data_IF_040211222067
#
_entry.id   IF_040211222067
#
_cell.length_a   1.000
_cell.length_b   1.000
_cell.length_c   1.000
_cell.angle_alpha   90.00
_cell.angle_beta   90.00
_cell.angle_gamma   90.00
#
_symmetry.space_group_name_H-M   'P 1'
#
loop_
_entity.id
_entity.type
_entity.pdbx_description
1 polymer ?
#
# COMPACT_ATOMS: atom_id res chain seq x y z
N UNK A 1 25.57 -30.96 12.31
CA UNK A 1 25.79 -29.61 12.75
C UNK A 1 25.07 -28.25 12.73
N UNK A 2 25.93 -28.20 11.83
CA UNK A 2 25.72 -26.48 10.81
C UNK A 2 24.38 -26.29 10.43
N UNK A 3 23.68 -27.68 9.54
CA UNK A 3 22.59 -27.79 8.74
C UNK A 3 21.25 -27.34 10.08
N UNK A 4 21.64 -28.40 10.58
CA UNK A 4 20.42 -28.46 11.92
C UNK A 4 20.03 -27.14 12.56
N UNK A 5 21.54 -26.79 12.84
CA UNK A 5 21.42 -25.00 13.55
C UNK A 5 20.61 -24.24 12.19
N UNK A 6 20.87 -24.08 11.60
CA UNK A 6 19.76 -23.22 10.14
C UNK A 6 18.54 -23.44 10.37
N UNK A 7 18.65 -24.92 10.19
CA UNK A 7 16.66 -24.81 10.33
C UNK A 7 16.09 -24.79 11.31
N UNK A 8 16.96 -25.04 12.91
CA UNK A 8 16.67 -24.06 13.89
C UNK A 8 16.55 -22.81 14.13
N UNK A 9 17.28 -22.22 14.05
CA UNK A 9 17.41 -20.85 13.94
C UNK A 9 16.58 -20.11 12.91
N UNK A 10 15.58 -20.45 11.96
CA UNK A 10 14.45 -20.03 11.06
C UNK A 10 13.07 -20.88 11.29
N UNK A 11 13.42 -22.03 12.13
CA UNK A 11 12.34 -22.71 12.69
C UNK A 11 11.89 -21.57 14.22
N UNK A 12 13.07 -20.89 14.73
CA UNK A 12 12.80 -19.70 15.81
C UNK A 12 12.24 -18.43 15.57
N UNK A 13 12.39 -17.82 14.17
CA UNK A 13 12.06 -16.94 13.76
C UNK A 13 10.46 -16.96 13.44
N UNK A 14 10.38 -18.24 12.61
CA UNK A 14 8.98 -18.72 12.05
C UNK A 14 8.23 -18.08 13.49
N UNK A 15 8.23 -19.04 14.37
CA UNK A 15 7.53 -18.79 16.02
C UNK A 15 7.35 -17.63 16.69
N UNK A 16 8.66 -16.79 16.29
CA UNK A 16 8.77 -14.97 16.59
C UNK A 16 7.25 -14.32 15.78
N UNK A 17 7.64 -14.62 14.63
CA UNK A 17 6.85 -14.51 13.50
C UNK A 17 5.10 -14.24 13.64
N UNK A 18 5.02 -14.94 14.85
CA UNK A 18 3.59 -14.98 15.32
C UNK A 18 2.62 -16.31 14.93
N UNK A 19 2.80 -16.69 13.63
CA UNK A 19 1.98 -18.27 12.76
C UNK A 19 2.45 -18.93 13.59
N UNK A 20 3.24 -19.45 14.31
CA UNK A 20 3.72 -21.07 15.05
C UNK A 20 3.40 -20.57 16.50
N UNK A 21 3.47 -21.82 16.83
CA UNK A 21 3.11 -21.97 18.42
C UNK A 21 4.64 -23.15 18.27
N UNK A 22 5.32 -22.98 19.78
CA UNK A 22 6.66 -23.29 20.35
C UNK A 22 5.93 -25.00 19.81
N UNK A 23 4.92 -25.73 20.43
CA UNK A 23 4.68 -27.21 20.10
C UNK A 23 4.62 -27.51 18.41
N UNK A 24 4.95 -26.30 17.82
CA UNK A 24 5.07 -26.61 16.17
C UNK A 24 6.60 -26.97 15.85
N UNK A 25 7.44 -26.74 16.61
CA UNK A 25 8.68 -26.25 16.34
C UNK A 25 9.47 -27.80 15.91
N UNK A 26 8.65 -28.78 15.93
CA UNK A 26 9.25 -30.37 15.20
C UNK A 26 8.73 -30.56 14.47
N UNK A 27 7.09 -30.05 14.00
CA UNK A 27 6.84 -30.26 12.90
C UNK A 27 7.43 -29.47 11.66
N UNK A 28 7.55 -28.01 12.10
CA UNK A 28 8.26 -27.29 11.09
C UNK A 28 10.03 -27.36 10.52
N UNK A 29 10.28 -28.03 11.55
CA UNK A 29 11.92 -29.02 11.46
C UNK A 29 12.00 -29.68 10.28
N UNK A 30 10.83 -30.17 10.58
CA UNK A 30 10.79 -31.97 9.90
C UNK A 30 10.52 -31.25 8.46
N UNK A 31 9.24 -30.94 8.46
CA UNK A 31 8.96 -30.18 6.92
C UNK A 31 10.03 -29.35 6.31
N UNK A 32 10.79 -28.24 6.96
CA UNK A 32 11.58 -27.62 6.62
C UNK A 32 12.60 -28.50 5.95
N UNK A 33 13.29 -29.52 6.74
CA UNK A 33 14.01 -30.81 6.06
C UNK A 33 13.79 -31.62 4.95
N UNK A 34 12.88 -31.85 4.99
CA UNK A 34 12.00 -32.52 3.73
C UNK A 34 12.10 -31.48 2.39
N UNK A 35 11.64 -30.61 2.68
CA UNK A 35 12.21 -29.33 1.70
C UNK A 35 13.37 -28.84 0.86
N UNK A 36 14.26 -29.31 2.43
CA UNK A 36 15.98 -28.69 1.91
C UNK A 36 16.53 -30.20 1.74
N UNK A 37 15.60 -31.28 2.03
CA UNK A 37 16.40 -32.42 1.42
C UNK A 37 18.10 -32.66 2.87
N UNK A 38 17.32 -32.20 3.98
CA UNK A 38 18.13 -32.76 4.70
C UNK A 38 17.20 -34.08 5.92
N UNK A 39 18.91 -34.70 6.26
CA UNK A 39 18.36 -36.07 7.27
C UNK A 39 17.58 -35.36 8.73
N UNK A 40 17.74 -36.28 9.71
CA UNK A 40 17.29 -36.32 10.90
C UNK A 40 18.03 -34.98 11.47
N UNK A 41 16.72 -34.14 12.00
CA UNK A 41 17.55 -32.91 12.37
C UNK A 41 17.88 -33.49 14.25
N UNK A 42 19.23 -33.15 14.43
CA UNK A 42 19.06 -33.44 15.38
C UNK A 42 19.13 -32.37 16.38
N UNK A 43 18.70 -32.27 17.58
CA UNK A 43 18.48 -31.39 18.78
C UNK A 43 19.78 -30.04 18.82
N UNK A 44 19.45 -29.01 17.99
CA UNK A 44 20.81 -27.68 18.48
C UNK A 44 20.26 -27.34 19.18
N UNK A 45 20.39 -27.41 20.64
CA UNK A 45 19.97 -25.94 21.64
C UNK A 45 20.84 -25.29 21.45
N UNK A 46 21.86 -25.03 20.81
CA UNK A 46 23.08 -23.98 20.88
C UNK A 46 22.09 -22.98 20.65
N UNK A 47 22.65 -21.73 21.02
CA UNK A 47 22.56 -20.32 21.05
C UNK A 47 22.29 -19.82 19.70
N UNK A 48 21.00 -19.19 19.66
CA UNK A 48 20.56 -18.77 18.16
C UNK A 48 21.44 -17.59 17.64
N UNK A 49 21.62 -17.99 16.70
CA UNK A 49 22.62 -16.68 15.81
C UNK A 49 22.30 -15.84 14.88
N UNK A 50 22.77 -14.86 15.64
CA UNK A 50 22.73 -13.31 15.15
C UNK A 50 22.49 -13.16 13.49
N UNK A 51 22.07 -14.21 12.58
CA UNK A 51 21.94 -14.29 11.18
C UNK A 51 20.56 -13.28 10.74
N UNK A 52 20.52 -12.81 9.96
CA UNK A 52 19.30 -12.18 8.71
C UNK A 52 17.88 -13.22 8.72
N UNK A 53 17.19 -12.74 8.47
CA UNK A 53 16.15 -13.93 7.83
C UNK A 53 16.79 -14.45 6.32
N UNK A 54 17.01 -13.39 5.74
CA UNK A 54 17.42 -13.25 4.53
C UNK A 54 19.19 -14.75 4.36
N UNK A 55 19.77 -14.29 5.05
CA UNK A 55 20.67 -14.96 5.55
C UNK A 55 20.53 -16.19 5.85
N UNK A 56 19.62 -16.91 6.57
CA UNK A 56 18.93 -18.17 6.50
C UNK A 56 18.84 -18.58 5.82
N UNK A 57 18.05 -17.67 4.61
CA UNK A 57 16.49 -18.57 4.08
C UNK A 57 18.05 -18.84 2.84
N UNK A 58 18.56 -17.85 2.35
CA UNK A 58 19.93 -18.24 1.29
C UNK A 58 20.87 -19.70 1.86
N UNK A 59 20.93 -19.67 2.68
CA UNK A 59 21.89 -21.08 3.68
C UNK A 59 20.93 -21.77 3.20
N UNK A 60 19.78 -21.97 3.23
CA UNK A 60 18.96 -23.12 3.67
C UNK A 60 18.62 -23.49 1.85
N UNK A 61 18.68 -22.41 1.07
CA UNK A 61 18.69 -22.98 0.20
C UNK A 61 19.67 -23.55 -0.63
N UNK A 62 21.12 -22.99 -0.28
CA UNK A 62 22.76 -23.30 -0.42
C UNK A 62 22.43 -24.71 0.20
N UNK A 63 21.81 -25.32 0.93
CA UNK A 63 21.47 -26.71 1.53
C UNK A 63 21.18 -27.43 0.43
N UNK A 64 19.57 -26.98 0.27
CA UNK A 64 18.77 -27.54 -0.70
C UNK A 64 19.33 -27.80 -2.30
N UNK A 65 19.95 -27.21 -2.79
CA UNK A 65 20.44 -27.33 -3.95
C UNK A 65 22.18 -28.21 -3.88
N UNK A 66 22.51 -27.94 -2.67
CA UNK A 66 23.70 -29.28 -2.56
C UNK A 66 23.18 -30.82 -2.22
N UNK A 67 22.02 -30.82 -1.90
CA UNK A 67 21.31 -32.02 -0.98
C UNK A 67 19.91 -32.67 -2.53
N UNK A 68 19.65 -31.81 -2.99
CA UNK A 68 18.52 -31.83 -4.16
C UNK A 68 18.90 -31.24 -5.31
N UNK A 69 20.22 -31.11 -6.04
CA UNK A 69 20.63 -30.94 -7.26
C UNK A 69 19.51 -30.69 -8.29
N UNK A 70 18.67 -31.92 -8.02
CA UNK A 70 17.67 -31.93 -9.52
C UNK A 70 16.50 -31.66 -9.50
N UNK A 71 16.53 -31.03 -8.41
CA UNK A 71 14.86 -30.43 -7.55
C UNK A 71 15.05 -28.80 -7.95
N UNK A 72 16.70 -28.54 -7.79
CA UNK A 72 16.62 -26.88 -7.30
C UNK A 72 17.29 -26.43 -8.81
N UNK A 73 16.99 -26.75 -9.97
CA UNK A 73 18.45 -26.53 -11.34
C UNK A 73 18.01 -25.04 -12.31
N UNK A 74 16.85 -24.45 -11.70
CA UNK A 74 16.48 -23.20 -12.62
C UNK A 74 16.15 -21.54 -11.54
N UNK A 75 16.26 -20.81 -12.09
CA UNK A 75 16.06 -19.82 -11.35
C UNK A 75 14.87 -19.70 -10.44
N UNK A 76 13.64 -20.06 -11.14
CA UNK A 76 12.28 -20.30 -10.59
C UNK A 76 12.33 -21.55 -10.10
N UNK A 77 13.15 -22.30 -9.80
CA UNK A 77 12.83 -23.34 -8.83
C UNK A 77 13.50 -22.94 -7.61
N UNK A 78 14.42 -22.11 -7.78
CA UNK A 78 15.36 -21.19 -6.27
C UNK A 78 14.55 -20.39 -5.65
N UNK A 79 13.69 -19.67 -6.45
CA UNK A 79 12.57 -18.57 -6.20
C UNK A 79 11.72 -19.23 -5.18
N UNK A 80 10.78 -20.33 -6.18
CA UNK A 80 9.81 -20.67 -5.58
C UNK A 80 10.11 -21.53 -4.22
N UNK A 81 11.17 -22.20 -3.73
CA UNK A 81 11.95 -22.61 -2.67
C UNK A 81 12.10 -21.56 -1.66
N UNK A 82 12.32 -20.64 -2.50
CA UNK A 82 13.09 -19.14 -1.38
C UNK A 82 11.08 -18.54 -0.65
N UNK A 83 10.75 -18.27 -1.12
CA UNK A 83 9.29 -18.11 -1.42
C UNK A 83 8.12 -19.17 -0.66
N UNK A 84 8.79 -20.55 -0.51
CA UNK A 84 7.97 -21.21 0.26
C UNK A 84 8.46 -21.06 1.51
N UNK A 85 9.68 -21.29 1.94
CA UNK A 85 10.78 -21.16 3.42
C UNK A 85 9.96 -19.64 3.85
N UNK A 86 10.09 -18.43 3.44
CA UNK A 86 9.83 -17.66 3.86
C UNK A 86 8.28 -17.49 4.01
N UNK A 87 7.48 -18.11 3.13
CA UNK A 87 5.72 -18.16 3.65
C UNK A 87 5.79 -18.77 5.38
N UNK A 88 6.53 -19.74 5.50
CA UNK A 88 6.43 -20.35 6.80
C UNK A 88 6.51 -19.23 7.84
N UNK A 89 6.97 -17.98 7.48
CA UNK A 89 7.50 -16.84 7.98
C UNK A 89 6.35 -16.29 8.18
N UNK A 90 5.31 -16.46 7.38
CA UNK A 90 4.12 -15.71 7.23
C UNK A 90 3.19 -16.62 7.78
N UNK A 91 2.27 -15.91 8.82
CA UNK A 91 1.05 -15.82 9.59
C UNK A 91 -0.07 -16.21 8.08
N UNK A 92 -1.14 -17.00 8.86
CA UNK A 92 -2.42 -17.09 8.33
C UNK A 92 -3.29 -15.43 8.01
N UNK A 93 -3.72 -15.45 6.85
CA UNK A 93 -4.12 -14.05 6.71
C UNK A 93 -5.13 -14.01 7.64
N UNK A 94 -5.97 -14.74 8.59
CA UNK A 94 -7.07 -14.44 10.20
C UNK A 94 -5.77 -14.07 10.93
N UNK A 95 -5.20 -14.67 11.39
CA UNK A 95 -3.58 -14.11 12.10
C UNK A 95 -3.67 -13.05 12.03
N UNK A 96 -2.97 -12.86 10.74
CA UNK A 96 -2.59 -11.60 10.85
C UNK A 96 -3.25 -10.10 10.60
N UNK A 97 -4.25 -10.32 10.26
CA UNK A 97 -5.46 -9.37 10.81
C UNK A 97 -6.14 -9.26 12.27
N UNK A 98 -6.12 -10.25 13.03
CA UNK A 98 -6.31 -10.47 14.15
C UNK A 98 -5.36 -9.49 15.19
N UNK A 99 -4.02 -9.94 15.14
CA UNK A 99 -2.79 -9.08 15.41
C UNK A 99 -2.71 -7.34 15.03
N UNK A 100 -3.29 -7.07 13.47
CA UNK A 100 -2.83 -6.08 13.39
C UNK A 100 -4.18 -5.16 14.07
N UNK A 101 -5.69 -5.92 13.80
CA UNK A 101 -6.69 -5.36 14.71
C UNK A 101 -6.13 -5.05 16.11
N UNK A 102 -5.67 -5.82 16.92
CA UNK A 102 -5.25 -5.71 18.29
C UNK A 102 -4.36 -4.51 18.34
N UNK A 103 -3.28 -4.45 17.51
CA UNK A 103 -2.63 -3.28 17.89
C UNK A 103 -2.95 -2.09 17.16
N UNK A 104 -3.97 -2.23 16.26
CA UNK A 104 -4.58 -0.87 16.06
C UNK A 104 -5.38 -0.44 17.62
N UNK A 105 -6.37 -1.32 18.01
CA UNK A 105 -6.55 -0.95 19.77
C UNK A 105 -6.20 0.14 20.40
N UNK A 106 -4.43 0.25 19.99
CA UNK A 106 -3.69 0.85 20.80
C UNK A 106 -3.34 2.14 20.02
N UNK A 107 -2.82 2.01 18.68
CA UNK A 107 -2.48 3.27 17.59
C UNK A 107 -2.79 2.70 16.15
N UNK A 108 -3.36 3.40 15.23
CA UNK A 108 -3.12 3.32 13.89
C UNK A 108 -1.54 2.99 13.66
N UNK A 109 -0.67 3.86 14.28
CA UNK A 109 0.61 3.87 13.96
C UNK A 109 1.37 2.42 14.65
N UNK A 110 1.07 1.89 15.79
CA UNK A 110 1.89 0.78 16.20
C UNK A 110 1.26 -0.49 15.16
N UNK A 111 -0.15 -0.32 14.72
CA UNK A 111 -0.52 -1.70 13.37
C UNK A 111 0.19 -1.76 12.21
N UNK A 112 0.72 -0.21 11.41
CA UNK A 112 1.71 -0.17 10.56
C UNK A 112 2.63 -0.47 10.93
N UNK A 113 3.16 -0.05 12.11
CA UNK A 113 4.31 -0.69 12.66
C UNK A 113 4.70 -2.16 12.71
N UNK A 114 4.14 -2.31 13.05
CA UNK A 114 3.49 -4.49 13.26
C UNK A 114 3.58 -5.05 11.79
N UNK A 115 2.58 -4.12 11.05
CA UNK A 115 2.78 -4.39 9.50
C UNK A 115 3.62 -4.83 8.79
N UNK A 116 4.39 -3.65 8.58
CA UNK A 116 5.43 -2.72 8.28
C UNK A 116 6.70 -3.94 8.59
N UNK A 117 6.93 -3.83 10.07
CA UNK A 117 8.16 -5.17 10.31
C UNK A 117 8.00 -6.45 9.72
N UNK A 118 6.32 -7.01 9.77
CA UNK A 118 6.00 -8.55 9.62
C UNK A 118 6.51 -8.89 7.79
N UNK A 119 6.83 -7.70 6.98
CA UNK A 119 6.42 -7.88 5.76
C UNK A 119 8.62 -7.39 5.18
N UNK A 120 8.76 -7.05 6.21
CA UNK A 120 9.98 -6.44 5.86
C UNK A 120 10.90 -8.68 6.36
N UNK A 121 10.53 -8.78 7.20
CA UNK A 121 10.85 -10.26 8.14
C UNK A 121 10.40 -10.89 7.31
N UNK A 122 9.25 -11.04 6.33
CA UNK A 122 8.55 -12.39 5.61
C UNK A 122 9.33 -12.05 4.20
N UNK A 123 9.79 -10.78 3.97
CA UNK A 123 11.07 -10.54 2.71
C UNK A 123 9.57 -10.45 1.53
N UNK A 124 8.93 -9.71 2.10
CA UNK A 124 7.73 -9.00 1.22
C UNK A 124 7.95 -7.65 0.51
N UNK A 125 8.43 -6.73 1.03
CA UNK A 125 9.12 -5.67 1.06
C UNK A 125 11.03 -5.88 0.51
N UNK A 126 11.32 -5.55 -0.92
CA UNK A 126 12.26 -5.62 -1.17
C UNK A 126 12.85 -4.41 -1.74
N UNK A 127 12.58 -3.45 -1.89
CA UNK A 127 12.78 -2.18 -1.91
C UNK A 127 13.44 -1.87 -3.27
N UNK A 128 13.54 -2.46 -4.05
CA UNK A 128 13.86 -2.45 -5.14
C UNK A 128 12.69 -3.10 -6.78
N UNK A 129 12.48 -2.55 -7.35
CA UNK A 129 12.03 -2.78 -8.58
C UNK A 129 12.86 -3.68 -9.65
N UNK A 130 12.33 -4.67 -10.10
CA UNK A 130 12.72 -5.59 -10.98
C UNK A 130 12.49 -5.34 -12.33
N UNK A 131 13.48 -4.29 -12.91
CA UNK A 131 12.91 -4.03 -14.76
C UNK A 131 12.49 -5.24 -15.65
N UNK A 132 12.46 -6.77 -15.36
CA UNK A 132 12.38 -7.62 -16.14
C UNK A 132 11.14 -8.27 -15.96
N UNK A 133 10.02 -7.41 -15.28
CA UNK A 133 8.74 -8.05 -14.79
C UNK A 133 8.04 -8.06 -16.67
N UNK A 134 7.96 -8.85 -17.11
CA UNK A 134 7.43 -8.74 -18.20
C UNK A 134 6.04 -8.33 -18.17
N UNK A 135 4.69 -7.71 -18.15
CA UNK A 135 3.39 -7.64 -17.94
C UNK A 135 2.77 -8.85 -18.46
N UNK A 136 3.41 -9.60 -19.37
CA UNK A 136 3.24 -10.89 -20.84
C UNK A 136 2.99 -11.89 -19.90
N UNK A 137 2.81 -12.38 -18.85
CA UNK A 137 2.55 -13.00 -17.81
C UNK A 137 0.73 -12.79 -17.88
N UNK A 138 -0.13 -13.13 -18.88
CA UNK A 138 -1.32 -12.38 -18.92
C UNK A 138 -2.30 -12.58 -18.23
N UNK A 139 -3.14 -11.82 -17.82
CA UNK A 139 -4.32 -11.53 -17.10
C UNK A 139 -4.10 -11.69 -15.61
N UNK A 140 -3.27 -11.92 -14.53
CA UNK A 140 -3.34 -11.63 -13.14
C UNK A 140 -2.95 -10.39 -12.42
N UNK A 141 -4.19 -10.05 -12.01
CA UNK A 141 -4.15 -8.60 -11.07
C UNK A 141 -3.59 -8.55 -9.68
N UNK A 142 -2.30 -8.38 -9.40
CA UNK A 142 -1.28 -8.35 -8.31
C UNK A 142 -1.99 -7.77 -7.39
N UNK A 143 -3.09 -6.74 -7.07
CA UNK A 143 -4.00 -6.49 -5.92
C UNK A 143 -5.07 -7.27 -5.77
N UNK A 144 -5.71 -7.76 -6.29
CA UNK A 144 -6.73 -8.50 -6.34
C UNK A 144 -7.12 -9.79 -4.97
N UNK A 145 -8.04 -9.72 -4.46
CA UNK A 145 -8.23 -11.05 -3.03
C UNK A 145 -8.10 -12.54 -3.93
N UNK A 146 -7.84 -12.92 -4.39
CA UNK A 146 -8.13 -14.44 -4.73
C UNK A 146 -6.90 -14.51 -5.16
N UNK A 147 -5.67 -13.66 -4.90
CA UNK A 147 -4.19 -13.56 -5.71
C UNK A 147 -3.54 -13.64 -3.94
N UNK A 148 -4.36 -13.87 -2.94
CA UNK A 148 -3.51 -13.44 -1.24
C UNK A 148 -2.48 -14.86 -1.66
N UNK A 149 -0.96 -14.65 -1.05
CA UNK A 149 -0.72 -16.03 -1.20
C UNK A 149 0.02 -16.62 -2.54
N UNK A 150 -0.20 -16.02 -3.50
CA UNK A 150 -0.21 -16.64 -5.16
C UNK A 150 1.50 -16.21 -5.48
N UNK A 151 2.20 -17.09 -6.03
CA UNK A 151 3.69 -16.70 -6.24
C UNK A 151 3.60 -16.95 -7.86
N UNK A 152 4.06 -15.86 -8.17
CA UNK A 152 4.23 -15.88 -9.85
C UNK A 152 6.10 -15.58 -10.00
N UNK A 153 6.98 -16.07 -10.92
CA UNK A 153 8.03 -15.72 -11.34
C UNK A 153 8.82 -14.46 -11.36
N UNK A 154 9.52 -13.72 -11.12
CA UNK A 154 9.75 -12.66 -10.78
C UNK A 154 8.57 -11.37 -10.55
N UNK A 155 7.62 -11.77 -10.24
CA UNK A 155 6.25 -10.63 -9.71
C UNK A 155 7.16 -10.10 -7.93
N UNK A 156 7.20 -8.63 -8.09
CA UNK A 156 7.29 -7.63 -7.04
C UNK A 156 6.12 -7.78 -6.04
N UNK A 157 5.17 -8.32 -6.58
CA UNK A 157 3.72 -8.47 -5.96
C UNK A 157 3.41 -9.60 -5.58
N UNK A 158 3.25 -10.61 -6.39
CA UNK A 158 2.70 -12.04 -6.31
C UNK A 158 3.48 -12.95 -5.80
N UNK A 159 3.81 -12.63 -4.41
CA UNK A 159 4.86 -13.01 -3.54
C UNK A 159 4.06 -13.94 -2.68
N UNK A 160 4.73 -15.68 -1.98
CA UNK A 160 4.04 -16.13 -0.94
C UNK A 160 3.47 -15.76 0.38
N UNK A 161 4.51 -14.58 0.49
CA UNK A 161 4.39 -14.18 1.84
C UNK A 161 3.40 -12.98 1.55
N UNK A 162 2.49 -12.56 0.45
CA UNK A 162 1.82 -11.59 0.12
C UNK A 162 0.62 -11.49 1.08
N UNK A 163 0.31 -10.86 2.40
CA UNK A 163 -0.97 -10.59 2.96
C UNK A 163 -1.45 -9.03 2.76
N UNK A 164 -2.36 -9.29 3.15
CA UNK A 164 -3.26 -7.83 2.91
C UNK A 164 -4.01 -7.99 4.50
N UNK A 165 -4.16 -6.58 5.17
CA UNK A 165 -5.30 -6.40 5.96
C UNK A 165 -6.68 -6.21 5.14
N UNK A 166 -7.35 -6.49 5.66
CA UNK A 166 -8.80 -6.04 5.47
C UNK A 166 -9.84 -5.20 6.27
N UNK A 167 -10.47 -4.36 5.57
CA UNK A 167 -10.87 -2.82 5.60
C UNK A 167 -12.49 -3.34 5.73
N UNK A 168 -13.06 -2.56 6.73
CA UNK A 168 -14.63 -2.41 6.19
C UNK A 168 -15.29 -0.54 5.85
N UNK A 169 -15.45 -0.17 5.09
CA UNK A 169 -15.67 1.32 5.26
C UNK A 169 -16.69 1.16 4.35
N UNK A 170 -17.86 1.40 5.51
CA UNK A 170 -19.24 1.49 5.00
C UNK A 170 -19.69 0.47 4.73
N UNK A 171 -19.78 -1.15 4.72
CA UNK A 171 -19.98 -1.94 4.46
C UNK A 171 -19.54 -2.87 3.06
N UNK A 172 -18.54 -1.83 2.62
CA UNK A 172 -17.58 -2.00 1.49
C UNK A 172 -16.63 -2.67 1.84
N UNK A 173 -16.16 -3.99 1.54
CA UNK A 173 -14.81 -4.45 1.80
C UNK A 173 -13.68 -4.20 0.38
N UNK A 174 -12.53 -3.73 1.48
CA UNK A 174 -11.35 -2.73 0.90
C UNK A 174 -10.06 -3.84 1.68
N UNK A 175 -9.12 -3.83 0.95
CA UNK A 175 -7.48 -4.20 1.18
C UNK A 175 -7.38 -3.33 1.67
N UNK A 176 -6.09 -3.57 2.51
CA UNK A 176 -4.44 -2.26 2.47
C UNK A 176 -3.42 -3.22 3.12
N UNK A 177 -2.75 -3.16 1.85
CA UNK A 177 -0.74 -4.05 1.71
C UNK A 177 0.20 -2.78 1.71
N UNK A 178 1.09 -3.13 2.14
CA UNK A 178 2.27 -2.01 1.77
C UNK A 178 2.72 -2.61 0.11
N UNK A 179 3.14 -1.40 -0.53
CA UNK A 179 3.68 -1.07 -1.72
C UNK A 179 5.16 -1.94 -1.64
N UNK A 180 5.43 -3.26 -2.45
CA UNK A 180 6.96 -3.85 -2.04
C UNK A 180 8.21 -3.39 -3.27
N UNK A 181 7.97 -2.66 -3.30
CA UNK A 181 8.79 -1.84 -4.59
C UNK A 181 9.21 -0.28 -4.11
N UNK A 182 8.54 0.32 -3.86
CA UNK A 182 8.82 1.54 -3.26
C UNK A 182 10.02 1.32 -1.96
N UNK A 183 10.93 2.46 -1.80
CA UNK A 183 11.91 2.50 -0.92
C UNK A 183 11.29 3.59 0.29
N UNK A 184 10.41 4.79 -0.03
CA UNK A 184 9.41 4.91 1.30
C UNK A 184 8.94 4.22 2.22
N UNK A 185 9.49 4.39 3.30
CA UNK A 185 8.60 3.72 4.64
C UNK A 185 7.46 3.53 4.58
N UNK A 186 6.63 2.51 4.80
CA UNK A 186 5.08 2.66 4.98
C UNK A 186 4.34 3.08 3.80
N UNK A 187 5.11 3.14 2.69
CA UNK A 187 3.92 3.16 1.67
C UNK A 187 3.02 2.43 1.24
N UNK A 188 1.44 2.35 1.23
CA UNK A 188 0.65 1.61 0.78
C UNK A 188 0.32 1.63 0.29
N UNK A 189 -0.98 0.85 -0.19
CA UNK A 189 -1.83 0.60 -1.32
C UNK A 189 -2.95 0.09 -0.88
N UNK A 190 -4.37 0.68 -0.71
CA UNK A 190 -5.55 0.60 -0.49
C UNK A 190 -6.22 0.39 -1.56
N UNK A 191 -7.24 -0.68 -1.62
CA UNK A 191 -8.20 -1.25 -2.77
C UNK A 191 -8.97 -2.14 -2.69
N UNK A 192 -10.32 -2.24 -3.39
CA UNK A 192 -11.26 -2.60 -3.68
C UNK A 192 -11.69 -4.02 -3.53
N UNK A 193 -12.24 -4.76 -2.72
CA UNK A 193 -12.43 -6.38 -2.98
C UNK A 193 -12.71 -6.87 -4.40
N UNK A 194 -13.59 -6.17 -5.03
CA UNK A 194 -14.38 -5.83 -6.29
C UNK A 194 -13.30 -5.50 -7.33
N UNK A 195 -12.74 -6.00 -8.31
CA UNK A 195 -11.76 -5.91 -9.38
C UNK A 195 -12.37 -4.95 -10.33
N UNK A 196 -12.71 -3.73 -9.84
CA UNK A 196 -13.07 -2.57 -10.46
C UNK A 196 -12.12 -1.12 -10.60
N UNK A 197 -12.55 -0.35 -11.87
CA UNK A 197 -11.83 1.01 -11.90
C UNK A 197 -12.51 1.77 -10.79
N UNK A 198 -12.22 2.84 -10.55
CA UNK A 198 -12.45 3.77 -9.34
C UNK A 198 -12.52 5.15 -10.31
N UNK A 199 -13.71 6.07 -10.40
CA UNK A 199 -13.79 7.34 -10.84
C UNK A 199 -13.79 8.44 -9.78
N UNK A 200 -13.55 9.54 -9.53
CA UNK A 200 -13.46 10.75 -8.50
C UNK A 200 -15.26 10.91 -9.05
N UNK A 201 -15.50 10.67 -7.44
CA UNK A 201 -17.28 10.47 -7.23
C UNK A 201 -17.50 11.14 -5.89
N UNK A 202 -18.72 11.01 -5.39
CA UNK A 202 -19.23 10.99 -3.98
C UNK A 202 -18.79 9.59 -3.15
N UNK A 203 -18.75 8.78 -4.11
CA UNK A 203 -18.47 7.38 -3.43
C UNK A 203 -16.98 7.67 -2.83
N UNK A 204 -15.65 7.72 -3.92
CA UNK A 204 -14.64 7.12 -3.66
C UNK A 204 -14.11 8.42 -2.29
N UNK A 205 -14.60 9.65 -2.77
CA UNK A 205 -14.16 10.48 -1.25
C UNK A 205 -14.74 10.27 0.03
N UNK A 206 -15.89 9.43 -0.10
CA UNK A 206 -16.56 8.92 0.91
C UNK A 206 -15.33 7.69 1.60
N UNK A 207 -15.13 6.89 0.54
CA UNK A 207 -13.95 6.24 1.08
C UNK A 207 -12.27 6.29 1.54
N UNK A 208 -12.23 7.39 0.63
CA UNK A 208 -11.02 8.27 0.99
C UNK A 208 -11.00 8.62 2.51
N UNK A 209 -12.35 9.34 2.82
CA UNK A 209 -12.48 10.47 4.16
C UNK A 209 -12.23 9.11 4.91
N UNK A 210 -12.79 8.05 4.90
CA UNK A 210 -13.02 6.85 5.81
C UNK A 210 -11.54 5.99 6.19
N UNK A 211 -10.75 6.13 5.12
CA UNK A 211 -9.52 5.73 5.11
C UNK A 211 -8.45 6.63 5.96
N UNK A 212 -8.86 8.22 5.67
CA UNK A 212 -7.43 9.06 6.59
C UNK A 212 -8.35 9.21 8.09
N UNK A 213 -9.68 8.83 8.25
CA UNK A 213 -9.85 8.89 9.76
C UNK A 213 -9.92 7.59 10.19
N UNK A 214 -9.18 6.36 9.54
CA UNK A 214 -8.63 5.33 10.38
C UNK A 214 -7.19 5.37 10.30
N UNK A 215 -6.95 6.13 9.32
CA UNK A 215 -4.83 6.38 9.54
C UNK A 215 -5.13 8.17 8.94
N UNK A 216 -4.97 8.60 10.13
CA UNK A 216 -4.66 10.18 10.56
C UNK A 216 -3.29 10.79 10.08
N UNK A 217 -2.52 9.78 10.43
CA UNK A 217 -1.02 9.56 9.84
C UNK A 217 -0.35 9.74 8.87
N UNK A 218 -1.46 8.83 7.72
CA UNK A 218 -1.75 9.02 6.35
C UNK A 218 -2.12 10.30 5.79
N UNK A 219 -1.42 10.62 4.31
CA UNK A 219 -1.63 11.40 2.91
C UNK A 219 -2.66 10.20 2.15
N UNK A 220 -3.23 9.87 1.77
CA UNK A 220 -4.10 9.17 0.51
C UNK A 220 -4.46 10.18 -0.77
N UNK A 221 -3.29 9.55 -1.63
CA UNK A 221 -3.69 10.04 -2.92
C UNK A 221 -3.93 9.08 -4.05
N UNK A 222 -5.18 9.68 -4.64
CA UNK A 222 -5.95 8.72 -5.89
C UNK A 222 -5.28 9.48 -7.47
N UNK A 223 -5.17 8.70 -8.58
CA UNK A 223 -4.70 9.12 -9.46
C UNK A 223 -5.40 8.31 -10.55
N UNK A 224 -6.26 8.21 -11.48
CA UNK A 224 -7.04 7.67 -12.73
C UNK A 224 -6.22 6.41 -13.26
N UNK A 225 -4.69 6.60 -13.09
CA UNK A 225 -3.49 6.16 -13.85
C UNK A 225 -3.34 5.03 -13.00
N UNK A 226 -3.96 5.08 -11.11
CA UNK A 226 -3.15 4.08 -10.58
C UNK A 226 -4.48 2.62 -10.55
N UNK A 227 -3.51 2.25 -11.37
CA UNK A 227 -4.93 0.57 -11.52
C UNK A 227 -3.79 -0.73 -12.11
N UNK A 228 -3.80 -1.57 -11.25
CA UNK A 228 -3.30 -2.91 -11.88
C UNK A 228 -4.49 -3.57 -12.97
N UNK A 229 -3.87 -3.74 -14.33
CA UNK A 229 -4.98 -4.45 -14.92
C UNK A 229 -6.66 -4.51 -14.74
N UNK A 230 -6.88 -2.96 -14.36
CA UNK A 230 -8.12 -2.11 -14.59
C UNK A 230 -8.76 -2.37 -12.79
N UNK A 231 -7.87 -2.64 -11.90
CA UNK A 231 -8.25 -2.97 -10.34
C UNK A 231 -7.57 -1.65 -9.67
N UNK A 232 -8.84 -0.35 -9.89
CA UNK A 232 -7.76 0.69 -9.45
C UNK A 232 -7.48 0.66 -7.72
N UNK A 233 -6.44 1.21 -7.56
CA UNK A 233 -5.60 1.75 -5.74
C UNK A 233 -6.04 2.70 -5.55
N UNK A 234 -5.44 3.64 -4.43
CA UNK A 234 -4.99 4.76 -3.83
C UNK A 234 -3.69 4.26 -3.06
N UNK A 235 -2.92 5.63 -3.08
CA UNK A 235 -1.50 5.06 -2.40
C UNK A 235 -1.80 6.21 -0.84
N UNK A 236 -1.30 5.46 -0.09
CA UNK A 236 -1.09 5.71 1.48
C UNK A 236 0.41 6.71 1.85
N UNK A 237 0.73 7.64 2.16
CA UNK A 237 1.40 7.62 2.78
C UNK A 237 1.85 8.57 3.66
N UNK A 238 3.30 8.68 4.59
CA UNK A 238 3.42 9.47 5.36
C UNK A 238 3.18 10.46 4.52
N UNK A 239 2.69 11.91 5.40
CA UNK A 239 2.61 13.40 4.55
C UNK A 239 3.86 13.82 4.53
N UNK A 240 4.52 14.53 3.23
CA UNK A 240 6.08 15.04 3.22
C UNK A 240 5.75 16.20 4.14
N UNK A 241 7.34 16.99 4.77
CA UNK A 241 7.30 18.11 5.63
C UNK A 241 6.78 19.51 5.06
N UNK A 242 5.87 19.92 5.26
CA UNK A 242 5.27 21.30 4.95
C UNK A 242 3.92 21.13 4.79
N UNK A 243 3.67 19.69 4.12
CA UNK A 243 2.14 19.68 3.25
C UNK A 243 1.08 20.25 3.78
N UNK A 244 0.97 20.32 5.12
CA UNK A 244 -0.73 21.46 5.87
C UNK A 244 0.21 22.10 5.68
N UNK A 245 -1.05 23.20 4.70
CA UNK A 245 -1.47 24.22 4.49
C UNK A 245 -2.12 25.30 5.32
N UNK A 246 -2.01 26.35 5.04
CA UNK A 246 -3.02 27.26 6.07
C UNK A 246 -4.13 27.83 4.95
N UNK A 247 -5.36 27.31 5.28
CA UNK A 247 -6.38 28.16 4.27
C UNK A 247 -6.59 29.86 4.46
N UNK A 248 -6.89 30.86 4.08
CA UNK A 248 -7.06 32.21 4.51
C UNK A 248 -8.13 32.52 4.02
N UNK A 249 -8.66 32.34 3.01
CA UNK A 249 -10.44 32.11 2.04
C UNK A 249 -11.29 31.57 2.50
N UNK A 250 -12.44 31.96 1.86
CA UNK A 250 -13.65 31.30 2.32
C UNK A 250 -14.89 31.48 0.95
N UNK A 251 -15.13 30.58 0.79
CA UNK A 251 -15.97 30.33 -0.89
C UNK A 251 -17.03 31.30 -0.01
N UNK A 252 -18.20 32.16 -0.75
CA UNK A 252 -19.24 32.75 -0.22
C UNK A 252 -20.37 31.83 0.30
N UNK A 253 -20.35 30.29 -0.58
CA UNK A 253 -21.81 29.76 -0.21
C UNK A 253 -20.79 28.92 0.83
N UNK A 254 -19.66 28.80 1.31
CA UNK A 254 -19.69 28.20 2.36
C UNK A 254 -18.60 28.59 3.26
N UNK A 255 -19.18 29.83 4.11
CA UNK A 255 -19.07 30.69 5.39
C UNK A 255 -17.77 29.67 5.73
N UNK A 256 -17.73 28.25 6.24
CA UNK A 256 -17.09 27.68 7.28
C UNK A 256 -15.82 26.70 6.66
N UNK A 257 -15.78 26.81 5.34
CA UNK A 257 -14.67 26.16 4.24
C UNK A 257 -13.73 26.99 3.79
N UNK A 258 -12.60 26.77 4.74
CA UNK A 258 -11.60 27.60 4.22
C UNK A 258 -10.69 27.38 3.44
N UNK A 259 -10.84 28.08 2.17
CA UNK A 259 -10.02 27.71 0.79
C UNK A 259 -8.43 28.70 1.12
N UNK A 260 -7.67 27.85 0.73
CA UNK A 260 -5.82 28.68 0.20
C UNK A 260 -5.96 27.94 -0.76
N UNK A 261 -5.98 29.05 -1.94
CA UNK A 261 -4.84 28.80 -3.27
C UNK A 261 -3.99 29.41 -3.34
N UNK A 262 -2.61 28.22 -3.24
CA UNK A 262 -1.87 28.55 -3.49
C UNK A 262 -1.02 28.79 -5.42
N UNK A 263 -0.91 29.50 -6.12
CA UNK A 263 0.11 29.67 -7.16
C UNK A 263 1.56 29.60 -7.07
N UNK A 264 1.73 28.53 -5.78
CA UNK A 264 3.47 29.05 -5.92
C UNK A 264 3.66 28.06 -6.88
N UNK A 265 4.16 28.23 -8.53
CA UNK A 265 4.84 27.40 -9.04
C UNK A 265 4.27 25.66 -9.49
N UNK A 266 3.47 25.31 -9.02
CA UNK A 266 3.52 23.79 -9.05
C UNK A 266 1.57 23.71 -9.75
N UNK A 267 0.60 24.49 -10.35
CA UNK A 267 -1.19 24.09 -10.53
C UNK A 267 -1.68 23.00 -9.45
N UNK A 268 -1.73 23.52 -8.53
CA UNK A 268 -2.34 23.07 -7.32
C UNK A 268 -3.47 24.03 -6.67
N UNK A 269 -4.67 23.23 -6.03
CA UNK A 269 -5.78 23.76 -5.81
C UNK A 269 -5.79 22.70 -3.87
N UNK A 270 -6.13 23.88 -3.03
CA UNK A 270 -6.20 23.33 -2.22
C UNK A 270 -7.55 23.98 -1.16
N UNK A 271 -7.69 22.88 -0.41
CA UNK A 271 -9.28 22.93 0.13
C UNK A 271 -9.21 22.69 1.73
N UNK A 272 -10.01 23.13 2.37
CA UNK A 272 -10.28 22.38 3.60
C UNK A 272 -11.54 23.06 3.94
N UNK A 273 -11.62 21.84 4.67
CA UNK A 273 -13.06 21.37 5.35
C UNK A 273 -13.07 20.93 6.72
N UNK A 274 -14.06 21.54 7.07
CA UNK A 274 -14.53 21.09 8.76
C UNK A 274 -15.15 19.09 8.63
N UNK A 275 -16.02 19.28 7.38
CA UNK A 275 -16.81 17.71 7.70
C UNK A 275 -16.72 17.58 6.02
N UNK A 276 -16.46 15.69 6.24
CA UNK A 276 -16.03 14.92 5.01
C UNK A 276 -17.20 15.24 4.08
N UNK A 277 -18.72 15.58 4.27
CA UNK A 277 -19.85 15.61 3.64
C UNK A 277 -19.53 16.94 2.33
N UNK A 278 -18.96 17.80 2.88
CA UNK A 278 -18.40 18.95 2.36
C UNK A 278 -17.73 18.95 0.97
N UNK A 279 -17.03 17.73 0.92
CA UNK A 279 -15.94 17.76 0.34
C UNK A 279 -16.65 17.69 -0.74
N UNK A 280 -17.22 16.47 -1.81
CA UNK A 280 -17.66 16.26 -2.76
C UNK A 280 -18.73 17.56 -3.59
N UNK A 281 -19.38 18.73 -2.98
CA UNK A 281 -20.61 19.71 -3.22
C UNK A 281 -19.23 20.57 -3.55
N UNK A 282 -17.95 20.78 -2.87
CA UNK A 282 -16.87 21.63 -3.27
C UNK A 282 -16.49 21.31 -4.66
N UNK A 283 -15.72 20.04 -4.60
CA UNK A 283 -15.63 19.23 -5.56
C UNK A 283 -16.22 19.51 -6.69
N UNK A 284 -17.50 19.28 -6.83
CA UNK A 284 -18.70 19.13 -7.78
C UNK A 284 -18.74 20.88 -8.23
N UNK A 285 -18.92 21.70 -7.12
CA UNK A 285 -18.61 23.02 -7.32
C UNK A 285 -17.33 23.83 -8.47
N UNK A 286 -16.53 23.06 -8.33
CA UNK A 286 -15.15 23.22 -9.22
C UNK A 286 -15.29 23.04 -10.40
N UNK A 287 -15.68 21.76 -10.58
CA UNK A 287 -15.15 21.00 -11.65
C UNK A 287 -16.61 21.34 -12.96
N UNK A 288 -17.76 21.67 -11.79
CA UNK A 288 -19.02 22.24 -12.82
C UNK A 288 -18.87 23.56 -13.34
N UNK A 289 -18.59 24.60 -12.72
CA UNK A 289 -17.64 25.90 -13.37
C UNK A 289 -16.40 25.66 -14.49
N UNK A 290 -15.83 24.68 -13.90
CA UNK A 290 -14.89 24.54 -15.47
C UNK A 290 -15.70 23.83 -16.90
N UNK A 291 -16.15 22.56 -16.50
CA UNK A 291 -17.22 21.98 -18.00
C UNK A 291 -17.83 22.97 -18.43
N UNK A 292 -18.68 24.32 -17.67
CA UNK A 292 -19.49 25.25 -18.09
C UNK A 292 -18.62 26.31 -18.89
N UNK A 293 -16.95 26.27 -18.96
CA UNK A 293 -16.43 27.53 -19.24
C UNK A 293 -15.91 27.04 -20.47
N UNK A 294 -15.27 25.80 -21.07
CA UNK A 294 -15.00 24.77 -22.14
C UNK A 294 -14.78 23.58 -22.22
N UNK A 295 -15.00 23.04 -23.46
CA UNK A 295 -14.58 21.37 -23.76
C UNK A 295 -13.41 21.14 -23.52
N UNK A 296 -12.88 20.27 -22.42
CA UNK A 296 -11.90 18.99 -22.27
C UNK A 296 -10.83 19.09 -21.37
N UNK A 297 -11.22 19.75 -20.11
CA UNK A 297 -11.42 19.20 -18.64
C UNK A 297 -11.84 17.82 -17.90
N UNK A 298 -11.42 16.89 -17.87
CA UNK A 298 -11.58 15.67 -17.21
C UNK A 298 -11.17 15.35 -15.75
N UNK A 299 -11.90 15.05 -14.88
CA UNK A 299 -11.68 14.40 -13.46
C UNK A 299 -10.03 14.13 -13.31
N UNK A 300 -9.72 12.85 -14.73
CA UNK A 300 -8.59 12.05 -15.02
C UNK A 300 -7.15 12.69 -15.19
N UNK A 301 -7.54 14.21 -15.85
CA UNK A 301 -6.14 15.17 -15.92
C UNK A 301 -5.27 15.27 -14.52
N UNK A 302 -6.16 14.90 -13.11
CA UNK A 302 -5.47 15.56 -12.15
C UNK A 302 -5.05 14.11 -10.51
N UNK A 303 -4.52 14.41 -9.95
CA UNK A 303 -4.05 13.87 -9.46
C UNK A 303 -4.90 14.22 -7.59
N UNK A 304 -5.26 13.87 -6.92
CA UNK A 304 -6.24 13.83 -5.65
C UNK A 304 -5.38 13.64 -4.32
N UNK A 305 -4.74 14.62 -3.67
CA UNK A 305 -4.26 13.84 -2.37
C UNK A 305 -5.51 14.49 -1.02
N UNK A 306 -5.86 13.56 -0.29
CA UNK A 306 -6.54 13.78 0.90
C UNK A 306 -5.28 13.40 2.38
N UNK A 307 -5.50 14.57 3.22
CA UNK A 307 -5.29 14.97 4.39
C UNK A 307 -6.26 14.82 5.55
N UNK A 308 -5.97 14.29 6.79
CA UNK A 308 -6.91 14.59 7.96
C UNK A 308 -6.04 15.53 8.91
N UNK A 309 -6.49 17.18 8.87
CA UNK A 309 -6.24 17.59 9.96
C UNK A 309 -6.56 17.73 10.98
N UNK A 310 -6.12 19.07 12.16
CA UNK A 310 -6.78 18.67 13.14
C UNK A 310 -8.71 19.30 13.46
N UNK A 311 -8.98 20.52 12.42
CA UNK A 311 -9.70 20.90 12.38
C UNK A 311 -10.46 20.37 11.23
N UNK A 312 -10.43 19.31 10.50
CA UNK A 312 -10.86 18.33 9.41
C UNK A 312 -10.46 17.80 8.36
N UNK A 313 -9.87 18.28 7.14
CA UNK A 313 -9.82 17.49 6.06
C UNK A 313 -9.05 18.69 5.21
N UNK A 314 -8.01 18.56 4.76
CA UNK A 314 -7.18 18.84 3.54
C UNK A 314 -7.09 18.20 2.16
N UNK A 315 -7.48 18.71 1.71
CA UNK A 315 -8.05 18.25 0.02
C UNK A 315 -7.21 19.14 -1.50
N UNK A 316 -6.53 18.45 -2.01
CA UNK A 316 -5.77 18.73 -2.68
C UNK A 316 -5.40 18.58 -4.33
N UNK A 317 -5.92 19.04 -4.85
CA UNK A 317 -6.34 18.89 -6.44
C UNK A 317 -5.12 19.48 -7.51
N UNK A 318 -4.28 18.54 -7.69
CA UNK A 318 -3.28 18.70 -8.98
C UNK A 318 -3.41 18.89 -10.30
N UNK A 319 -3.06 19.84 -11.03
CA UNK A 319 -2.96 19.15 -12.29
C UNK A 319 -2.05 18.26 -12.77
N UNK A 320 -1.98 16.96 -13.74
CA UNK A 320 -0.76 16.30 -13.92
C UNK A 320 -0.34 17.25 -15.73
N UNK A 321 1.13 17.37 -15.11
CA UNK A 321 1.51 18.45 -16.12
C UNK A 321 1.83 17.46 -17.89
N UNK A 322 2.18 16.61 -17.79
CA UNK A 322 2.33 15.66 -19.03
C UNK A 322 0.71 16.31 -20.00
N UNK A 323 -0.41 16.32 -19.63
CA UNK A 323 -1.88 15.78 -20.02
C UNK A 323 -1.89 17.40 -20.69
N UNK A 324 -2.00 17.79 -21.46
CA UNK A 324 -3.17 18.70 -22.48
C UNK A 324 -2.84 19.69 -22.13
N UNK A 325 -1.85 20.85 -22.61
CA UNK A 325 -2.07 22.33 -22.87
C UNK A 325 -3.55 23.30 -22.91
N UNK A 326 -4.28 22.28 -23.00
CA UNK A 326 -6.01 22.78 -23.23
C UNK A 326 -6.47 22.71 -21.69
N UNK A 327 -6.40 21.74 -21.03
CA UNK A 327 -6.52 21.05 -19.33
C UNK A 327 -6.39 22.61 -18.83
N UNK A 328 -4.55 22.63 -18.40
CA UNK A 328 -3.66 24.00 -18.56
C UNK A 328 -4.21 24.91 -18.25
N UNK A 329 -4.85 25.37 -19.61
CA UNK A 329 -5.15 26.59 -19.84
C UNK A 329 -6.65 27.04 -19.35
N UNK A 330 -8.06 25.84 -19.04
CA UNK A 330 -9.22 25.44 -18.66
C UNK A 330 -8.84 25.56 -16.65
N UNK A 331 -7.80 25.33 -16.67
CA UNK A 331 -7.21 24.74 -15.27
C UNK A 331 -7.07 26.11 -14.93
N UNK A 332 -6.37 27.08 -15.43
CA UNK A 332 -6.04 28.32 -15.28
C UNK A 332 -7.12 29.34 -14.91
N UNK A 333 -8.02 29.46 -16.14
CA UNK A 333 -9.20 30.39 -16.16
C UNK A 333 -10.44 29.90 -14.99
N UNK A 334 -10.50 28.45 -14.30
CA UNK A 334 -11.47 28.29 -13.44
C UNK A 334 -10.52 29.17 -12.21
N UNK A 335 -9.42 28.81 -11.81
CA UNK A 335 -8.48 29.00 -11.00
C UNK A 335 -8.52 30.43 -10.73
N UNK A 336 -8.49 31.75 -11.74
CA UNK A 336 -8.92 32.74 -12.03
C UNK A 336 -10.79 33.16 -11.71
N UNK A 337 -11.77 32.57 -11.94
CA UNK A 337 -12.27 33.00 -11.65
C UNK A 337 -12.82 32.41 -10.41
N UNK A 338 -12.66 31.60 -9.41
CA UNK A 338 -12.94 31.38 -8.13
C UNK A 338 -11.92 32.02 -7.16
N UNK A 339 -10.90 32.99 -7.97
CA UNK A 339 -10.04 34.56 -7.22
C UNK A 339 -11.26 35.77 -7.54
N UNK A 340 -11.55 35.80 -8.53
CA UNK A 340 -11.97 36.92 -9.03
C UNK A 340 -13.68 36.99 -8.48
N UNK A 341 -14.11 36.05 -7.93
CA UNK A 341 -15.69 35.93 -7.66
C UNK A 341 -15.75 35.79 -6.21
N UNK A 342 -14.33 36.14 -5.36
CA UNK A 342 -13.81 36.18 -4.38
C UNK A 342 -13.72 37.31 -4.22
N UNK A 343 -13.20 38.26 -4.64
CA UNK A 343 -12.91 39.16 -4.89
C UNK A 343 -14.26 40.49 -4.75
N UNK A 344 -15.11 39.99 -5.61
CA UNK A 344 -16.32 41.29 -5.94
C UNK A 344 -17.50 40.49 -4.81
N UNK A 345 -16.84 41.35 -3.64
CA UNK A 345 -17.61 41.99 -2.34
C UNK A 345 -16.65 42.37 -0.68
N UNK A 346 -16.59 43.23 -1.09
CA UNK A 346 -16.18 44.42 -0.07
C UNK A 346 -17.47 45.52 0.21
#
# INVERSE_FOLDING_TARGET
>A
MKDSQVVYDFVSLAIESGGWMRLDRVYLQNKIAEMIGCGEIVDTRNQISNLSTEELCHSLVKIAKKNKPDCYQTDKDIEFLSQSLMDILTPPPSVVNAMFAKKFETSAVEATNYFYWLNQVNGYLTGETHEDYDNEEEGICPICFCNEGVFVHHSDYLKKTRRFIRLNLANDSWGYQLNPTKKEIEEGIFFTEAHTYLLMNSYLLDRMTGIVDLYPQYELQYCSENSFKGHSYLIGRRPQKNRKMTCHQTLPFFKDSLLSYNSLKNNELVIQVKKAKDLWLIFSYIFSLTVSLKKGLFSTDFTYDLLKIDTGYQFIITLNEEIFEKSRDNWLCTMEILSNELEVKY
#
